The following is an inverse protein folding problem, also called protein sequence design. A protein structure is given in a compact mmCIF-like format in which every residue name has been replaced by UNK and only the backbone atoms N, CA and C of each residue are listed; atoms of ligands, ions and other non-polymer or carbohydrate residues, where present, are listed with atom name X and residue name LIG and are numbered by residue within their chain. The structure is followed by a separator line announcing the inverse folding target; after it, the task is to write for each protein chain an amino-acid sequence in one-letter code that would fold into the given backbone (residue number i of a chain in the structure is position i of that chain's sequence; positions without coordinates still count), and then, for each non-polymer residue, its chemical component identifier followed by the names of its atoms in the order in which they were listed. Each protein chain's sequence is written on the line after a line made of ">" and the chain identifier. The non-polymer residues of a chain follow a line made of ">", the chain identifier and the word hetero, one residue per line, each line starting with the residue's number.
data_IF_870796187989
#
_entry.id   IF_870796187989
#
_cell.length_a   1.000
_cell.length_b   1.000
_cell.length_c   1.000
_cell.angle_alpha   90.00
_cell.angle_beta   90.00
_cell.angle_gamma   90.00
#
_symmetry.space_group_name_H-M   'P 1'
#
loop_
_entity.id
_entity.type
_entity.pdbx_description
1 polymer ?
#
# COMPACT_ATOMS: atom_id res chain seq x y z
N UNK A 1 4.54 9.06 -6.67
CA UNK A 1 4.09 9.61 -5.12
C UNK A 1 2.93 9.76 -4.71
N UNK A 2 2.46 8.82 -3.48
CA UNK A 2 1.28 8.71 -3.44
C UNK A 2 0.51 7.28 -2.71
N UNK A 3 0.54 6.61 -3.63
CA UNK A 3 0.25 4.79 -3.78
C UNK A 3 0.09 4.85 -2.34
N UNK A 4 1.41 4.79 -1.22
CA UNK A 4 1.62 4.37 0.19
C UNK A 4 0.51 5.22 1.41
N UNK A 5 0.73 6.46 1.39
CA UNK A 5 -0.46 7.46 1.32
C UNK A 5 -1.88 7.25 1.51
N UNK A 6 -2.23 6.74 0.09
CA UNK A 6 -3.66 6.34 -0.19
C UNK A 6 -4.36 4.93 0.34
N UNK A 7 -3.18 3.79 0.48
CA UNK A 7 -3.40 2.78 1.53
C UNK A 7 -3.47 3.19 2.91
N UNK A 8 -2.55 4.18 3.39
CA UNK A 8 -2.60 4.57 5.07
C UNK A 8 -4.31 4.93 5.38
N UNK A 9 -4.75 6.05 4.20
CA UNK A 9 -6.04 6.88 4.20
C UNK A 9 -7.32 5.57 4.31
N UNK A 10 -6.97 5.01 3.14
CA UNK A 10 -8.17 3.40 3.22
C UNK A 10 -7.97 3.02 4.18
N UNK A 11 -6.64 2.32 5.04
CA UNK A 11 -6.81 1.56 5.61
C UNK A 11 -7.50 2.16 6.63
N UNK A 12 -7.89 3.49 7.42
CA UNK A 12 -8.11 4.29 8.33
C UNK A 12 -9.88 4.36 7.51
N UNK A 13 -10.00 4.28 6.37
CA UNK A 13 -11.94 4.64 6.03
C UNK A 13 -12.15 3.26 6.02
N UNK A 14 -11.50 1.91 6.33
CA UNK A 14 -12.09 0.52 6.59
C UNK A 14 -11.88 -0.27 4.88
N UNK A 15 -11.83 0.34 4.12
CA UNK A 15 -12.01 0.11 2.34
C UNK A 15 -10.91 -0.60 1.93
N UNK A 16 -11.28 -1.82 2.46
CA UNK A 16 -10.17 -3.02 2.07
C UNK A 16 -9.88 -2.96 0.55
N UNK A 17 -10.60 -3.09 -0.19
CA UNK A 17 -10.59 -3.10 -1.82
C UNK A 17 -9.73 -1.98 -2.11
N UNK A 18 -10.10 -0.64 -1.86
CA UNK A 18 -8.83 0.60 -2.57
C UNK A 18 -7.59 -0.12 -1.50
N UNK A 19 -7.61 -0.34 -0.57
CA UNK A 19 -6.06 -0.65 0.47
C UNK A 19 -5.19 -2.10 -0.69
N UNK A 20 -6.09 -2.95 -1.15
CA UNK A 20 -5.79 -3.95 -2.41
C UNK A 20 -4.98 -3.82 -3.53
N UNK A 21 -6.22 -2.58 -3.97
CA UNK A 21 -5.82 -1.90 -5.81
C UNK A 21 -4.48 -1.22 -5.28
N UNK A 22 -4.07 -0.68 -4.41
CA UNK A 22 -2.89 0.18 -4.42
C UNK A 22 -1.74 -0.73 -3.87
N UNK A 23 -2.47 -1.67 -2.91
CA UNK A 23 -1.27 -2.19 -2.78
C UNK A 23 -0.69 -3.21 -4.17
N UNK A 24 -1.48 -3.49 -4.37
CA UNK A 24 -0.95 -4.28 -6.11
C UNK A 24 -0.56 -3.36 -7.20
N UNK A 25 -0.62 -2.50 -7.12
CA UNK A 25 -0.22 -1.08 -8.15
C UNK A 25 1.24 -0.77 -7.34
N UNK A 26 1.07 -0.86 -6.26
CA UNK A 26 2.55 -0.86 -5.48
C UNK A 26 3.46 -1.77 -5.42
N UNK A 27 2.88 -2.88 -5.51
CA UNK A 27 3.77 -4.16 -5.46
C UNK A 27 4.46 -4.04 -7.36
N UNK A 28 3.59 -3.96 -8.47
CA UNK A 28 3.75 -4.09 -9.60
C UNK A 28 4.63 -3.17 -10.47
N UNK A 29 4.40 -1.72 -10.13
CA UNK A 29 4.87 -0.47 -10.70
C UNK A 29 6.01 -0.06 -10.01
N UNK A 30 6.10 -0.52 -8.59
CA UNK A 30 7.67 -0.10 -8.46
C UNK A 30 7.76 -0.88 -6.66
N UNK A 31 8.37 -2.41 -7.57
CA UNK A 31 8.40 -3.36 -6.60
C UNK A 31 9.58 -3.28 -5.30
N UNK A 32 10.58 -2.20 -5.71
CA UNK A 32 11.81 -1.62 -4.70
C UNK A 32 11.87 -0.62 -4.22
N UNK A 33 10.15 -0.09 -4.02
CA UNK A 33 10.24 1.52 -3.79
C UNK A 33 10.27 1.30 -2.03
N UNK A 34 10.80 2.09 -1.94
CA UNK A 34 10.47 2.34 -0.10
C UNK A 34 9.39 2.00 0.50
N UNK A 35 8.11 2.30 0.40
CA UNK A 35 6.89 2.13 -0.09
C UNK A 35 6.46 1.07 -0.18
N UNK A 36 6.71 0.24 -1.11
CA UNK A 36 6.88 -0.89 -1.04
C UNK A 36 7.40 -2.20 0.10
N UNK A 37 8.06 -1.57 0.05
CA UNK A 37 9.11 -2.64 1.20
C UNK A 37 7.87 -2.26 2.44
N UNK A 38 7.98 -0.96 3.09
CA UNK A 38 7.09 -0.26 3.98
C UNK A 38 5.64 -1.26 3.96
N UNK A 39 5.08 -1.27 2.60
CA UNK A 39 3.90 -1.93 3.27
C UNK A 39 4.06 -3.46 3.42
N UNK A 40 5.56 -4.18 2.46
CA UNK A 40 5.53 -5.80 3.44
C UNK A 40 5.77 -6.28 4.76
N UNK A 41 6.43 -4.89 5.02
CA UNK A 41 6.80 -4.75 6.66
C UNK A 41 5.52 -4.35 7.22
N UNK A 42 4.63 -3.49 7.24
CA UNK A 42 2.81 -3.27 7.85
C UNK A 42 2.12 -4.60 7.94
N UNK A 43 2.14 -5.52 6.96
CA UNK A 43 1.38 -6.59 6.59
C UNK A 43 2.13 -7.80 7.16
N UNK A 44 3.04 -7.92 7.81
CA UNK A 44 3.79 -8.91 8.61
C UNK A 44 3.93 -8.25 10.34
N UNK A 45 2.98 -7.18 10.77
CA UNK A 45 2.77 -7.10 12.33
C UNK A 45 1.29 -7.24 12.55
#
# INVERSE_FOLDING_TARGET
>A
QGLWLGIQIERKMGDKDAVASYALSLRKQFPDSEEAHLLRESSRR
#
